data_IF_007827792422
#
_entry.id   IF_007827792422
#
_cell.length_a   1.000
_cell.length_b   1.000
_cell.length_c   1.000
_cell.angle_alpha   90.00
_cell.angle_beta   90.00
_cell.angle_gamma   90.00
#
_symmetry.space_group_name_H-M   'P 1'
#
loop_
_entity.id
_entity.type
_entity.pdbx_description
1 polymer ?
#
# COMPACT_ATOMS: atom_id res chain seq x y z
N UNK A 1 -20.15 -7.26 -27.49
CA UNK A 1 -19.47 -7.95 -29.39
C UNK A 1 -18.93 -6.68 -29.30
N UNK A 2 -18.89 -5.31 -28.57
CA UNK A 2 -18.13 -4.13 -29.43
C UNK A 2 -16.59 -4.10 -27.96
N UNK A 3 -16.61 -4.94 -26.85
CA UNK A 3 -15.88 -5.14 -25.82
C UNK A 3 -14.42 -6.18 -26.51
N UNK A 4 -15.08 -7.02 -27.20
CA UNK A 4 -14.27 -7.89 -27.68
C UNK A 4 -12.99 -7.37 -28.95
N UNK A 5 -13.69 -6.26 -29.09
CA UNK A 5 -12.80 -5.72 -30.13
C UNK A 5 -12.02 -5.03 -29.55
N UNK A 6 -11.92 -4.68 -28.56
CA UNK A 6 -11.24 -3.46 -27.93
C UNK A 6 -9.28 -4.27 -27.21
N UNK A 7 -9.88 -5.42 -26.99
CA UNK A 7 -8.99 -6.28 -25.82
C UNK A 7 -7.61 -6.12 -27.14
N UNK A 8 -7.73 -6.55 -28.26
CA UNK A 8 -6.51 -6.84 -29.40
C UNK A 8 -5.79 -5.06 -29.15
N UNK A 9 -7.10 -4.23 -29.35
CA UNK A 9 -6.09 -3.03 -29.42
C UNK A 9 -5.69 -2.47 -28.03
N UNK A 10 -6.06 -2.67 -26.91
CA UNK A 10 -5.40 -2.73 -25.67
C UNK A 10 -3.96 -2.97 -25.37
N UNK A 11 -3.79 -4.34 -25.69
CA UNK A 11 -2.45 -5.32 -25.90
C UNK A 11 -1.21 -4.50 -27.16
N UNK A 12 -1.89 -3.89 -28.17
CA UNK A 12 -1.05 -3.14 -29.13
C UNK A 12 -1.07 -1.92 -28.39
N UNK A 13 -1.70 -1.17 -28.06
CA UNK A 13 -1.24 0.11 -27.04
C UNK A 13 -0.04 -0.32 -26.14
N UNK A 14 -0.49 -0.99 -25.10
CA UNK A 14 0.45 -1.67 -24.69
C UNK A 14 1.94 -2.02 -24.50
N UNK A 15 2.08 -2.73 -25.78
CA UNK A 15 3.07 -2.86 -26.41
C UNK A 15 3.76 -1.56 -27.13
N UNK A 16 3.34 -1.01 -27.70
CA UNK A 16 3.63 0.00 -28.40
C UNK A 16 4.35 1.22 -26.95
N UNK A 17 3.20 1.30 -25.86
CA UNK A 17 4.06 1.78 -24.97
C UNK A 17 5.44 1.52 -24.46
N UNK A 18 5.26 0.27 -23.94
CA UNK A 18 6.36 -0.62 -23.93
C UNK A 18 7.45 -0.46 -24.88
N UNK A 19 7.10 -0.65 -26.25
CA UNK A 19 8.63 -0.02 -26.92
C UNK A 19 8.72 1.23 -27.25
N UNK A 20 8.11 2.56 -26.98
CA UNK A 20 8.03 4.26 -26.92
C UNK A 20 8.91 4.38 -25.26
N UNK A 21 8.31 2.99 -24.71
CA UNK A 21 9.23 3.46 -23.27
C UNK A 21 10.92 3.15 -23.30
N UNK A 22 11.08 1.78 -24.15
CA UNK A 22 12.17 1.36 -24.50
C UNK A 22 12.91 1.82 -25.10
N UNK A 23 12.32 2.79 -26.19
CA UNK A 23 13.15 3.35 -26.80
C UNK A 23 13.18 5.58 -26.23
N UNK A 24 12.10 5.49 -25.42
CA UNK A 24 12.60 6.81 -25.35
C UNK A 24 13.60 6.69 -23.81
N UNK A 25 14.05 5.55 -23.08
CA UNK A 25 14.66 5.61 -22.25
C UNK A 25 16.66 5.45 -23.01
N UNK A 26 15.90 5.18 -24.28
CA UNK A 26 17.20 5.00 -24.68
C UNK A 26 18.43 6.10 -25.61
N UNK A 27 17.15 7.27 -25.80
CA UNK A 27 17.44 8.42 -26.70
C UNK A 27 17.07 9.50 -25.98
N UNK A 28 16.47 9.59 -24.50
CA UNK A 28 16.47 10.75 -23.64
C UNK A 28 17.09 11.23 -22.60
N UNK A 29 18.29 10.23 -22.07
CA UNK A 29 18.76 10.31 -20.69
C UNK A 29 19.95 9.79 -21.17
N UNK A 30 21.40 10.13 -21.04
CA UNK A 30 22.75 9.22 -21.22
C UNK A 30 22.69 8.45 -19.93
N UNK A 31 21.52 7.98 -19.27
CA UNK A 31 21.40 7.02 -18.44
C UNK A 31 21.60 5.52 -19.07
N UNK A 32 22.71 5.03 -18.91
CA UNK A 32 22.68 3.04 -19.18
C UNK A 32 21.73 2.27 -18.88
N UNK A 33 21.20 1.76 -19.94
CA UNK A 33 20.20 0.38 -20.01
C UNK A 33 20.12 -0.16 -18.79
N UNK A 34 18.95 0.17 -17.81
CA UNK A 34 19.21 -0.66 -16.88
C UNK A 34 18.64 -2.22 -17.20
N UNK A 35 18.91 -3.54 -17.12
CA UNK A 35 17.85 -4.75 -17.34
C UNK A 35 17.07 -4.56 -15.92
N UNK A 36 16.10 -5.05 -15.80
CA UNK A 36 15.05 -4.85 -14.73
C UNK A 36 15.51 -5.49 -13.29
N UNK A 37 16.73 -6.54 -13.59
CA UNK A 37 17.64 -7.09 -12.20
C UNK A 37 18.29 -5.96 -11.43
N UNK A 38 18.85 -5.30 -12.64
CA UNK A 38 19.88 -4.36 -12.14
C UNK A 38 19.03 -2.71 -11.22
N UNK A 39 17.90 -3.12 -11.79
CA UNK A 39 16.88 -1.75 -10.87
C UNK A 39 17.00 -2.20 -9.80
N UNK A 40 16.52 -3.35 -9.18
CA UNK A 40 16.56 -3.80 -7.92
C UNK A 40 17.97 -3.37 -7.31
N UNK A 41 18.86 -3.46 -7.65
CA UNK A 41 20.28 -4.01 -7.25
C UNK A 41 20.44 -2.35 -6.95
N UNK A 42 20.30 -1.20 -7.88
CA UNK A 42 20.21 -0.27 -7.93
C UNK A 42 19.29 0.53 -6.74
N UNK A 43 18.20 0.06 -6.26
CA UNK A 43 16.80 0.67 -5.73
C UNK A 43 18.18 0.21 -3.90
N UNK A 44 18.72 -1.11 -4.16
CA UNK A 44 19.44 -1.59 -2.42
C UNK A 44 20.74 -0.64 -2.47
N UNK A 45 20.79 -0.16 -3.39
CA UNK A 45 22.69 0.53 -3.05
C UNK A 45 21.98 2.43 -3.18
N UNK A 46 20.84 2.40 -3.11
CA UNK A 46 19.99 3.85 -2.38
C UNK A 46 20.32 4.16 -1.09
N UNK A 47 20.24 2.77 0.23
CA UNK A 47 20.61 2.90 1.36
C UNK A 47 19.29 3.05 2.01
N UNK A 48 17.96 3.07 0.99
CA UNK A 48 16.80 3.40 1.25
C UNK A 48 15.83 2.49 1.95
N UNK A 49 16.24 1.33 1.74
CA UNK A 49 15.66 0.02 2.37
C UNK A 49 16.37 -1.04 3.49
N UNK A 50 16.33 -1.44 4.51
CA UNK A 50 16.96 -2.04 5.23
C UNK A 50 17.23 -3.47 4.67
N UNK A 51 16.47 -4.03 3.92
CA UNK A 51 16.38 -5.51 3.81
C UNK A 51 17.35 -5.72 2.31
N UNK A 52 17.41 -6.69 1.65
CA UNK A 52 18.34 -6.65 0.11
C UNK A 52 17.55 -6.39 -1.00
N UNK A 53 17.44 -6.04 -2.02
CA UNK A 53 16.52 -5.57 -2.71
C UNK A 53 15.82 -7.10 -3.49
N UNK A 54 16.64 -8.06 -3.75
CA UNK A 54 16.03 -9.40 -4.26
C UNK A 54 15.15 -10.01 -2.83
N UNK A 55 14.96 -9.89 -1.87
CA UNK A 55 14.24 -9.67 -0.72
C UNK A 55 13.37 -9.12 -0.23
N UNK A 56 12.88 -8.71 -1.30
CA UNK A 56 11.91 -7.63 -1.47
C UNK A 56 10.52 -8.59 -0.75
N UNK A 57 9.49 -8.22 -0.26
CA UNK A 57 8.50 -8.26 0.31
C UNK A 57 7.03 -8.32 -0.37
N UNK A 58 6.07 -9.59 -0.21
CA UNK A 58 4.81 -9.38 -1.09
C UNK A 58 4.09 -8.62 -0.26
N UNK A 59 2.99 -8.22 -0.87
CA UNK A 59 2.41 -7.09 -0.18
C UNK A 59 1.51 -7.81 0.57
N UNK A 60 0.82 -9.07 0.27
CA UNK A 60 0.11 -10.00 0.96
C UNK A 60 0.75 -10.01 2.37
N UNK A 61 1.89 -9.79 3.04
CA UNK A 61 2.69 -10.10 4.07
C UNK A 61 2.29 -8.61 5.05
N UNK A 62 1.68 -7.63 4.58
CA UNK A 62 1.14 -6.38 5.34
C UNK A 62 -0.02 -7.33 6.19
N UNK A 63 -1.44 -7.67 5.95
CA UNK A 63 -2.19 -8.34 6.76
C UNK A 63 -1.51 -9.45 8.00
N UNK A 64 -0.63 -10.27 7.62
CA UNK A 64 0.13 -10.86 8.59
C UNK A 64 0.59 -10.52 9.39
N UNK A 65 1.02 -9.52 9.24
CA UNK A 65 1.86 -8.91 10.22
C UNK A 65 1.38 -7.11 10.96
N UNK A 66 -0.05 -7.16 10.53
CA UNK A 66 -1.06 -6.49 11.47
C UNK A 66 -1.51 -7.38 12.14
N UNK A 67 -1.75 -8.43 12.25
CA UNK A 67 -2.82 -10.19 12.73
C UNK A 67 -1.69 -10.65 13.95
N UNK A 68 -0.46 -10.35 13.20
CA UNK A 68 0.54 -11.24 14.24
C UNK A 68 0.96 -9.96 15.03
N UNK A 69 0.88 -8.86 15.04
CA UNK A 69 0.85 -7.73 15.92
C UNK A 69 -0.11 -7.70 17.26
N UNK A 70 -1.24 -7.47 16.59
CA UNK A 70 -2.34 -7.57 17.46
C UNK A 70 -2.59 -9.14 18.23
N UNK A 71 -2.26 -10.23 18.21
CA UNK A 71 -2.09 -11.40 18.55
C UNK A 71 -0.82 -11.59 19.39
N UNK A 72 -0.35 -10.64 19.62
CA UNK A 72 1.35 -10.68 19.91
C UNK A 72 1.64 -10.38 21.63
N UNK A 73 2.18 -10.33 22.55
CA UNK A 73 2.36 -9.82 23.77
C UNK A 73 2.50 -8.39 24.01
N UNK A 74 1.48 -7.91 24.42
CA UNK A 74 1.86 -6.20 24.79
C UNK A 74 2.38 -5.68 25.71
N UNK A 75 2.53 -6.49 27.07
CA UNK A 75 2.74 -6.63 27.95
C UNK A 75 1.64 -5.62 29.27
N UNK A 76 1.10 -6.11 28.67
CA UNK A 76 -0.16 -5.33 29.42
C UNK A 76 -0.69 -3.54 28.44
N UNK A 77 -0.05 -3.32 27.97
CA UNK A 77 -0.68 -2.16 27.04
C UNK A 77 -1.20 -3.11 25.87
N UNK A 78 -2.33 -1.63 25.35
CA UNK A 78 -3.34 -1.99 24.23
C UNK A 78 -2.97 -1.87 22.86
N UNK A 79 -2.73 -2.93 22.31
CA UNK A 79 -2.18 -2.57 20.69
C UNK A 79 -3.20 -2.09 19.89
N UNK A 80 -2.69 -1.71 19.30
CA UNK A 80 -2.99 0.15 18.15
C UNK A 80 -2.68 -0.31 16.93
N UNK A 81 -2.99 0.14 15.86
CA UNK A 81 -2.13 0.14 15.10
C UNK A 81 -3.01 1.60 13.95
N UNK A 82 -1.92 2.15 13.13
CA UNK A 82 -2.30 3.14 12.36
C UNK A 82 -1.42 2.25 10.86
N UNK A 83 -2.26 2.44 10.06
CA UNK A 83 -1.52 1.96 8.50
C UNK A 83 -1.93 3.04 7.70
N UNK A 84 -1.15 4.01 7.56
CA UNK A 84 -1.03 4.87 6.21
C UNK A 84 -0.39 4.55 4.94
N UNK A 85 -1.55 4.78 4.06
CA UNK A 85 -0.97 4.39 2.39
C UNK A 85 -0.45 5.75 1.61
N UNK A 86 0.08 5.33 0.95
CA UNK A 86 0.47 6.56 0.23
C UNK A 86 0.21 6.19 -1.36
N UNK A 87 -1.54 5.85 -2.31
CA UNK A 87 -1.36 5.92 -3.19
C UNK A 87 -0.80 5.89 -4.15
N UNK A 88 -0.50 5.28 -5.21
CA UNK A 88 0.77 5.34 -6.26
C UNK A 88 1.56 5.69 -6.28
N UNK A 89 2.40 5.33 -4.79
CA UNK A 89 3.96 5.86 -4.59
C UNK A 89 5.10 4.71 -4.86
N UNK A 90 6.05 4.67 -5.97
CA UNK A 90 6.80 4.21 -6.26
C UNK A 90 7.68 4.24 -4.81
N UNK A 91 8.45 3.54 -4.91
CA UNK A 91 9.55 2.96 -3.54
C UNK A 91 10.95 4.08 -3.70
N UNK A 92 10.97 3.78 -5.31
CA UNK A 92 12.38 4.49 -5.42
C UNK A 92 12.20 6.02 -5.56
N UNK A 93 10.42 6.56 -5.58
CA UNK A 93 10.62 8.27 -4.76
C UNK A 93 11.14 8.60 -3.49
N UNK A 94 11.33 7.75 -2.73
CA UNK A 94 11.64 7.80 -1.18
C UNK A 94 13.01 8.46 -1.48
N UNK A 95 13.83 8.37 -2.29
CA UNK A 95 15.21 9.13 -2.76
C UNK A 95 15.14 10.73 -2.40
N UNK A 96 13.87 11.17 -2.89
CA UNK A 96 14.02 12.31 -2.41
C UNK A 96 13.45 12.94 -1.06
N UNK A 97 13.59 12.36 -0.19
CA UNK A 97 13.15 11.65 1.64
C UNK A 97 13.62 11.49 2.38
N UNK A 98 15.22 10.46 1.72
CA UNK A 98 15.62 9.58 2.35
C UNK A 98 16.74 10.24 3.77
N UNK A 99 17.15 11.35 3.43
CA UNK A 99 18.15 12.23 4.16
C UNK A 99 16.96 13.62 4.95
N UNK A 100 16.12 13.54 4.74
CA UNK A 100 14.90 14.45 6.14
C UNK A 100 14.62 13.67 6.90
N UNK A 101 15.35 14.02 8.09
CA UNK A 101 14.64 13.25 9.31
C UNK A 101 13.54 13.61 9.82
N UNK A 102 12.37 14.38 9.37
CA UNK A 102 11.03 14.65 9.62
C UNK A 102 10.08 14.12 8.77
N UNK A 103 10.77 12.84 7.91
CA UNK A 103 10.22 12.64 6.96
C UNK A 103 9.15 11.59 7.27
N UNK A 104 7.84 10.80 7.07
CA UNK A 104 7.44 9.82 8.15
C UNK A 104 8.31 8.74 7.98
N UNK A 105 8.52 8.39 6.78
CA UNK A 105 9.57 7.12 6.94
C UNK A 105 10.42 7.43 7.88
N UNK A 106 11.22 7.99 7.79
CA UNK A 106 12.18 7.95 8.54
C UNK A 106 12.25 8.35 10.02
N UNK A 107 11.41 9.40 10.26
CA UNK A 107 10.77 8.89 12.02
C UNK A 107 10.19 7.69 12.30
N UNK A 108 9.92 6.57 11.75
CA UNK A 108 9.44 5.21 11.88
C UNK A 108 10.85 4.41 12.19
N UNK A 109 11.61 4.73 11.55
CA UNK A 109 13.09 4.05 11.10
C UNK A 109 13.77 4.83 12.18
N UNK A 110 13.83 5.80 12.32
CA UNK A 110 14.54 6.67 13.94
C UNK A 110 13.94 5.83 15.22
N UNK A 111 12.19 5.44 15.45
CA UNK A 111 12.25 4.88 16.44
C UNK A 111 12.62 3.22 16.74
N UNK A 112 13.28 2.89 15.77
CA UNK A 112 13.32 1.41 15.97
C UNK A 112 13.31 0.52 15.10
N UNK A 113 12.12 0.97 14.25
CA UNK A 113 12.00 -0.09 12.74
C UNK A 113 12.64 0.35 11.93
N UNK A 114 12.17 -0.24 10.53
CA UNK A 114 12.75 -0.19 9.27
C UNK A 114 12.01 0.04 8.43
N UNK A 115 12.23 0.46 6.78
CA UNK A 115 12.30 0.80 5.88
C UNK A 115 12.25 -0.59 4.74
N UNK A 116 11.10 -1.23 4.05
CA UNK A 116 11.82 -2.43 3.28
C UNK A 116 11.39 -2.10 1.72
N UNK A 117 12.40 -2.58 1.18
CA UNK A 117 11.55 -2.96 -0.34
C UNK A 117 10.43 -3.89 -0.14
N UNK A 118 9.11 -3.70 -0.78
CA UNK A 118 7.56 -4.45 -1.15
C UNK A 118 7.63 -4.64 -2.53
N UNK A 119 6.90 -5.67 -2.93
CA UNK A 119 6.74 -5.19 -4.49
C UNK A 119 4.91 -5.41 -4.31
N UNK A 120 4.35 -5.40 -5.34
CA UNK A 120 2.70 -5.53 -5.62
C UNK A 120 2.24 -6.35 -6.73
N UNK A 121 1.51 -6.81 -7.45
CA UNK A 121 1.01 -7.44 -8.96
C UNK A 121 0.99 -9.24 -8.79
N UNK A 122 1.86 -9.23 -7.35
CA UNK A 122 2.00 -11.21 -7.75
C UNK A 122 2.72 -11.70 -8.48
N UNK A 123 3.48 -12.35 -9.01
CA UNK A 123 3.85 -12.84 -9.79
C UNK A 123 3.70 -12.97 -11.49
N UNK A 124 4.42 -12.20 -12.34
CA UNK A 124 4.25 -11.72 -13.63
C UNK A 124 3.71 -12.74 -14.25
N UNK A 125 4.26 -13.91 -13.85
CA UNK A 125 4.38 -15.45 -14.52
C UNK A 125 3.19 -16.42 -14.11
N UNK A 126 2.68 -16.35 -12.98
CA UNK A 126 1.93 -17.16 -12.54
C UNK A 126 0.39 -17.01 -12.59
N UNK A 127 -0.48 -17.82 -11.69
CA UNK A 127 -1.70 -16.93 -11.69
C UNK A 127 -2.04 -16.62 -11.07
N UNK A 128 -1.31 -16.31 -9.82
CA UNK A 128 -1.19 -15.04 -8.94
C UNK A 128 -1.07 -13.75 -9.44
N UNK A 129 -0.84 -13.61 -10.52
CA UNK A 129 -0.45 -12.32 -11.11
C UNK A 129 -1.72 -11.15 -11.13
N UNK A 130 -1.74 -10.40 -10.99
CA UNK A 130 -3.02 -8.99 -11.27
C UNK A 130 -2.53 -7.46 -11.05
N UNK A 131 -3.45 -7.02 -11.41
CA UNK A 131 -2.84 -5.59 -12.06
C UNK A 131 -2.42 -5.24 -10.80
N UNK A 132 -1.33 -3.81 -11.36
CA UNK A 132 -0.12 -3.42 -10.23
C UNK A 132 -1.59 -1.65 -10.15
N UNK A 133 -2.43 -1.66 -9.38
CA UNK A 133 -3.67 -0.89 -9.20
C UNK A 133 -4.57 -0.62 -7.97
N UNK A 134 -5.22 0.31 -7.87
CA UNK A 134 -5.15 0.69 -6.47
C UNK A 134 -6.27 -0.46 -5.90
N UNK A 135 -7.37 -0.54 -6.61
CA UNK A 135 -8.75 -1.65 -5.84
C UNK A 135 -7.92 -2.71 -5.07
N UNK A 136 -7.31 -3.58 -6.70
CA UNK A 136 -6.46 -5.35 -6.19
C UNK A 136 -4.96 -4.68 -5.34
N UNK A 137 -4.23 -3.85 -4.67
CA UNK A 137 -3.50 -3.71 -4.19
C UNK A 137 -3.84 -3.50 -2.92
N UNK A 138 -4.64 -2.25 -2.68
CA UNK A 138 -5.25 -2.15 -1.48
C UNK A 138 -5.94 -3.57 -0.81
N UNK A 139 -7.04 -4.13 -1.28
CA UNK A 139 -7.27 -5.40 -1.29
C UNK A 139 -6.54 -6.58 -0.83
N UNK A 140 -5.33 -6.62 -1.81
CA UNK A 140 -4.28 -7.58 -1.05
C UNK A 140 -3.54 -7.48 0.24
N UNK A 141 -3.32 -6.10 0.52
CA UNK A 141 -3.14 -5.85 1.66
C UNK A 141 -4.13 -6.26 2.58
N UNK A 142 -5.02 -5.78 2.56
CA UNK A 142 -6.12 -6.39 3.59
C UNK A 142 -6.44 -7.82 4.10
N UNK A 143 -6.48 -8.12 2.55
CA UNK A 143 -6.55 -9.44 2.80
C UNK A 143 -5.61 -10.86 2.87
N UNK A 144 -4.31 -10.23 2.73
CA UNK A 144 -3.70 -11.07 2.78
C UNK A 144 -3.18 -12.50 1.26
N UNK A 145 -4.46 -11.81 0.14
CA UNK A 145 -4.45 -12.87 -0.94
C UNK A 145 -4.48 -11.71 -2.21
N UNK A 146 -3.52 -12.73 -3.27
CA UNK A 146 -3.78 -12.03 -4.32
C UNK A 146 -5.03 -12.17 -5.13
N UNK A 147 -5.34 -11.18 -5.89
CA UNK A 147 -6.80 -11.31 -6.69
C UNK A 147 -6.97 -12.81 -7.34
N UNK A 148 -5.53 -13.45 -7.87
CA UNK A 148 -6.10 -14.87 -8.38
C UNK A 148 -4.99 -15.50 -7.16
N UNK A 149 -5.36 -16.50 -7.32
CA UNK A 149 -4.47 -18.18 -6.39
C UNK A 149 -4.66 -19.04 -6.72
N UNK A 150 -4.03 -19.46 -6.46
CA UNK A 150 -4.02 -21.63 -7.40
C UNK A 150 -5.47 -21.92 -6.76
N UNK A 151 -5.19 -21.75 -5.09
CA UNK A 151 -6.20 -22.40 -5.04
C UNK A 151 -7.73 -22.06 -4.07
N UNK A 152 -7.91 -21.08 -5.54
CA UNK A 152 -9.42 -20.61 -5.64
C UNK A 152 -9.19 -19.56 -4.30
N UNK A 153 -8.57 -19.08 -3.09
CA UNK A 153 -8.73 -18.13 -2.15
C UNK A 153 -8.48 -16.24 -2.41
N UNK A 154 -8.26 -16.57 -3.58
CA UNK A 154 -7.95 -15.23 -3.94
C UNK A 154 -9.16 -14.06 -3.79
N UNK A 155 -9.04 -12.98 -3.67
CA UNK A 155 -10.17 -11.92 -3.56
C UNK A 155 -10.71 -11.32 -4.81
N UNK A 156 -10.29 -12.10 -5.87
CA UNK A 156 -10.74 -11.97 -7.18
C UNK A 156 -11.37 -10.18 -7.88
N UNK A 157 -10.44 -9.19 -7.00
CA UNK A 157 -10.88 -7.66 -7.32
C UNK A 157 -10.22 -7.15 -8.17
N UNK A 158 -10.40 -6.19 -9.24
CA UNK A 158 -9.78 -5.70 -10.12
C UNK A 158 -10.19 -3.95 -10.37
N UNK A 159 -9.41 -3.18 -10.94
CA UNK A 159 -9.75 -1.86 -10.73
C UNK A 159 -10.70 -1.63 -11.94
N UNK A 160 -11.64 -2.87 -12.67
CA UNK A 160 -12.82 -2.33 -13.60
C UNK A 160 -13.89 -3.26 -13.32
N UNK A 161 -13.87 -4.35 -11.88
CA UNK A 161 -14.65 -5.31 -11.38
C UNK A 161 -13.98 -5.37 -9.85
N UNK A 162 -14.04 -3.73 -9.11
CA UNK A 162 -13.93 -3.54 -7.69
C UNK A 162 -14.25 -4.14 -6.77
N UNK A 163 -15.39 -4.66 -6.98
CA UNK A 163 -16.37 -5.44 -5.90
C UNK A 163 -15.65 -6.57 -5.39
N UNK A 164 -15.04 -6.71 -4.16
CA UNK A 164 -14.95 -8.31 -3.46
C UNK A 164 -15.77 -9.24 -3.34
N UNK A 165 -15.87 -10.52 -3.72
CA UNK A 165 -16.58 -11.46 -3.73
C UNK A 165 -17.19 -11.69 -2.02
N UNK A 166 -18.33 -12.01 -2.28
CA UNK A 166 -19.27 -12.11 -0.35
C UNK A 166 -18.67 -13.61 0.38
N UNK A 167 -18.29 -14.31 -0.34
CA UNK A 167 -17.60 -15.45 0.19
C UNK A 167 -16.13 -15.55 0.23
N UNK A 168 -15.47 -14.40 -0.35
CA UNK A 168 -14.02 -13.75 -0.55
C UNK A 168 -13.36 -13.93 0.86
N UNK A 169 -11.74 -13.98 0.97
CA UNK A 169 -11.00 -13.32 2.29
C UNK A 169 -11.51 -12.39 2.69
N UNK A 170 -11.29 -12.63 4.17
CA UNK A 170 -11.68 -11.86 4.95
C UNK A 170 -10.78 -10.38 4.94
N UNK A 171 -11.26 -9.40 5.09
CA UNK A 171 -10.01 -8.44 5.39
C UNK A 171 -10.07 -7.74 7.00
N UNK A 172 -9.08 -7.36 7.13
CA UNK A 172 -8.09 -7.22 8.55
C UNK A 172 -8.65 -6.98 9.36
N UNK A 173 -9.63 -5.96 8.92
CA UNK A 173 -10.91 -5.07 9.67
C UNK A 173 -12.00 -6.09 10.55
N UNK A 174 -12.17 -6.85 9.87
CA UNK A 174 -13.79 -7.66 10.18
C UNK A 174 -12.79 -8.74 11.16
N UNK A 175 -11.67 -8.99 10.64
CA UNK A 175 -10.88 -10.54 11.28
C UNK A 175 -10.34 -10.10 12.78
N UNK A 176 -9.71 -9.02 12.72
CA UNK A 176 -9.82 -8.51 14.15
C UNK A 176 -10.96 -8.30 15.21
N UNK A 177 -11.85 -8.05 14.31
CA UNK A 177 -13.11 -7.63 15.29
C UNK A 177 -13.99 -8.62 15.69
N UNK A 178 -13.64 -9.83 15.03
CA UNK A 178 -14.25 -11.28 15.11
C UNK A 178 -13.98 -11.85 16.07
N UNK A 179 -12.03 -12.00 15.72
CA UNK A 179 -11.08 -12.57 17.07
C UNK A 179 -11.19 -11.96 18.27
N UNK A 180 -11.43 -10.50 18.37
CA UNK A 180 -11.92 -9.82 19.18
C UNK A 180 -10.94 -9.26 20.29
N UNK A 181 -9.42 -9.27 19.18
CA UNK A 181 -8.38 -8.33 18.93
C UNK A 181 -8.02 -7.41 19.04
N UNK A 182 -9.65 -6.23 18.44
CA UNK A 182 -10.01 -4.78 18.23
C UNK A 182 -11.19 -4.63 18.75
N UNK A 183 -11.15 -3.58 19.50
CA UNK A 183 -12.96 -3.16 19.78
C UNK A 183 -13.50 -2.36 18.48
N UNK A 184 -12.40 -1.34 18.15
CA UNK A 184 -13.01 -0.88 16.96
C UNK A 184 -12.14 -0.62 15.77
N UNK A 185 -12.25 -0.53 14.37
CA UNK A 185 -11.75 -0.55 13.38
C UNK A 185 -12.35 0.84 12.55
N UNK A 186 -11.54 1.66 11.53
CA UNK A 186 -11.73 2.60 10.82
C UNK A 186 -10.87 2.56 10.07
N UNK A 187 -11.89 2.50 8.17
CA UNK A 187 -10.56 3.17 6.98
C UNK A 187 -11.39 3.98 6.79
N UNK A 188 -10.14 4.89 6.24
CA UNK A 188 -10.75 6.70 5.23
C UNK A 188 -10.13 6.86 4.70
N UNK A 189 -11.06 6.82 3.68
CA UNK A 189 -10.55 7.24 2.29
C UNK A 189 -10.94 8.21 1.04
N UNK A 190 -10.40 9.18 0.34
CA UNK A 190 -11.41 9.92 -0.66
C UNK A 190 -11.08 9.15 -2.02
N UNK A 191 -11.11 7.85 -2.31
CA UNK A 191 -11.50 7.39 -3.22
C UNK A 191 -12.52 6.75 -3.38
N UNK A 192 -13.74 7.41 -3.85
CA UNK A 192 -15.15 7.06 -3.49
C UNK A 192 -15.48 5.51 -3.79
N UNK A 193 -14.40 5.06 -5.04
CA UNK A 193 -14.94 3.46 -5.52
C UNK A 193 -14.35 2.81 -3.96
N UNK A 194 -13.95 2.86 -3.14
CA UNK A 194 -14.15 2.26 -2.08
C UNK A 194 -15.03 1.04 -1.17
N UNK A 195 -16.18 2.58 -1.06
CA UNK A 195 -17.32 2.00 0.10
C UNK A 195 -18.78 2.60 -0.87
N UNK A 196 -18.60 3.87 -2.10
CA UNK A 196 -19.73 4.00 -2.74
C UNK A 196 -20.42 3.27 -3.51
N UNK A 197 -21.47 2.70 -4.15
CA UNK A 197 -22.14 2.03 -4.80
C UNK A 197 -22.18 0.78 -4.66
N UNK A 198 -23.29 -0.07 -5.66
CA UNK A 198 -23.36 -1.29 -5.29
C UNK A 198 -22.51 -2.27 -6.19
N UNK A 199 -20.68 -1.79 -6.30
CA UNK A 199 -20.20 -2.55 -6.92
C UNK A 199 -18.88 -1.76 -6.16
N UNK A 200 -19.07 -1.44 -5.37
CA UNK A 200 -17.94 -0.74 -4.22
C UNK A 200 -16.78 -1.89 -3.75
N UNK A 201 -15.91 -1.86 -4.03
CA UNK A 201 -14.53 -2.56 -3.37
C UNK A 201 -15.04 -3.09 -1.96
N UNK A 202 -15.61 -2.40 -0.89
CA UNK A 202 -15.76 -3.49 0.37
C UNK A 202 -17.33 -3.41 0.58
N UNK A 203 -18.20 -3.23 -0.18
CA UNK A 203 -19.88 -3.16 0.05
C UNK A 203 -20.40 -4.41 0.76
N UNK A 204 -19.37 -5.79 0.40
CA UNK A 204 -19.60 -7.11 0.91
C UNK A 204 -19.14 -7.17 2.67
N UNK A 205 -18.38 -6.37 2.54
CA UNK A 205 -17.35 -6.14 4.05
C UNK A 205 -18.17 -5.40 5.06
N UNK A 206 -18.69 -4.07 4.46
CA UNK A 206 -19.63 -3.22 5.11
C UNK A 206 -21.02 -3.89 5.37
N UNK A 207 -21.61 -4.13 4.26
CA UNK A 207 -22.83 -5.01 4.98
C UNK A 207 -22.40 -6.60 5.94
N UNK A 208 -21.39 -6.87 5.84
CA UNK A 208 -21.01 -7.96 6.46
C UNK A 208 -20.96 -7.48 8.20
N UNK A 209 -20.39 -6.81 7.93
CA UNK A 209 -19.87 -5.79 9.82
C UNK A 209 -21.28 -5.52 10.22
N UNK A 210 -22.49 -4.75 9.46
CA UNK A 210 -23.38 -4.27 9.74
C UNK A 210 -24.27 -5.39 10.01
N UNK A 211 -24.29 -6.32 9.86
CA UNK A 211 -25.31 -7.90 9.63
C UNK A 211 -24.89 -8.26 10.82
N UNK A 212 -23.62 -8.14 11.47
CA UNK A 212 -23.17 -8.97 12.68
C UNK A 212 -22.47 -8.00 13.76
N UNK A 213 -23.51 -6.81 13.79
CA UNK A 213 -22.81 -5.64 14.50
C UNK A 213 -21.69 -5.49 14.89
N UNK A 214 -20.20 -5.94 13.97
CA UNK A 214 -19.39 -5.12 14.23
C UNK A 214 -18.86 -4.23 14.11
N UNK A 215 -17.99 -3.46 15.11
CA UNK A 215 -17.73 -1.72 14.71
C UNK A 215 -16.32 -1.50 14.21
N UNK A 216 -16.75 -1.54 13.01
CA UNK A 216 -15.88 -0.98 11.68
C UNK A 216 -16.56 0.05 11.48
N UNK A 217 -15.68 0.89 10.92
CA UNK A 217 -16.33 2.52 10.41
C UNK A 217 -15.25 2.38 9.01
N UNK A 218 -16.55 2.82 8.06
CA UNK A 218 -16.04 3.16 6.45
C UNK A 218 -16.44 4.39 6.19
N UNK A 219 -15.18 5.38 6.01
CA UNK A 219 -15.33 6.90 5.59
C UNK A 219 -15.01 7.11 4.55
N UNK A 220 -15.83 7.97 2.98
CA UNK A 220 -15.46 8.79 2.28
C UNK A 220 -15.20 10.16 2.80
N UNK A 221 -14.24 10.38 2.05
CA UNK A 221 -14.00 11.73 1.88
C UNK A 221 -13.21 12.71 0.44
N UNK A 222 -14.01 13.20 0.35
CA UNK A 222 -13.33 14.36 -1.09
C UNK A 222 -12.34 14.91 -1.17
N UNK A 223 -11.11 14.52 -0.32
CA UNK A 223 -9.75 15.15 -0.25
C UNK A 223 -8.81 14.52 0.50
N UNK A 224 -7.47 14.46 0.15
CA UNK A 224 -6.43 14.03 1.29
C UNK A 224 -6.07 14.80 2.45
N UNK A 225 -6.60 16.07 2.36
CA UNK A 225 -6.77 17.06 3.63
C UNK A 225 -8.03 16.80 4.55
N UNK A 226 -9.23 16.25 3.69
CA UNK A 226 -10.11 15.79 4.80
C UNK A 226 -9.91 14.44 5.12
N UNK A 227 -9.11 13.71 4.68
CA UNK A 227 -8.65 12.25 4.63
C UNK A 227 -7.73 12.02 5.86
N UNK A 228 -7.05 13.38 6.01
CA UNK A 228 -5.70 13.77 7.01
C UNK A 228 -6.75 14.12 8.13
N UNK A 229 -7.25 15.18 8.24
CA UNK A 229 -7.88 15.87 8.78
C UNK A 229 -9.10 14.48 10.24
N UNK A 230 -9.62 14.00 8.97
CA UNK A 230 -10.55 12.88 10.13
C UNK A 230 -9.64 11.53 10.71
N UNK A 231 -8.69 11.56 9.68
CA UNK A 231 -7.65 10.51 10.29
C UNK A 231 -7.05 11.10 11.66
N UNK A 232 -6.73 12.35 11.74
CA UNK A 232 -5.89 13.06 12.48
C UNK A 232 -6.70 13.26 14.19
N UNK A 233 -8.27 13.30 13.81
CA UNK A 233 -8.87 13.03 14.55
C UNK A 233 -9.55 12.04 15.47
N UNK A 234 -9.51 10.72 14.64
CA UNK A 234 -9.75 9.40 15.02
C UNK A 234 -8.44 9.21 15.78
N UNK A 235 -7.19 9.40 15.33
CA UNK A 235 -6.02 9.45 16.13
C UNK A 235 -6.33 10.12 17.43
N UNK A 236 -6.24 11.09 17.52
CA UNK A 236 -6.34 11.98 19.03
C UNK A 236 -7.86 11.60 19.62
N UNK A 237 -8.99 11.10 19.20
CA UNK A 237 -10.03 10.46 20.06
C UNK A 237 -9.46 9.33 21.16
N UNK A 238 -9.14 9.49 22.65
CA UNK A 238 -8.77 8.37 23.80
C UNK A 238 -9.77 6.85 23.16
N UNK A 239 -11.19 7.08 22.69
CA UNK A 239 -12.15 6.06 22.91
C UNK A 239 -12.07 5.74 20.90
N UNK A 240 -10.75 6.17 20.04
CA UNK A 240 -10.80 6.12 18.64
C UNK A 240 -10.53 4.60 18.84
N UNK A 241 -10.82 4.48 17.61
CA UNK A 241 -10.39 2.52 16.70
C UNK A 241 -8.96 2.49 17.19
N UNK A 242 -8.91 0.83 17.44
CA UNK A 242 -7.90 0.21 17.99
C UNK A 242 -7.01 0.04 16.28
N UNK A 243 -7.55 -0.04 15.08
CA UNK A 243 -7.02 0.03 13.87
C UNK A 243 -7.39 0.64 13.16
N UNK A 244 -7.11 1.96 12.67
CA UNK A 244 -6.79 2.72 12.12
C UNK A 244 -6.61 2.66 10.67
N UNK A 245 -6.87 2.92 9.48
CA UNK A 245 -6.22 3.01 7.69
C UNK A 245 -6.98 4.22 7.08
N UNK A 246 -5.33 4.93 6.62
CA UNK A 246 -6.08 6.12 5.82
C UNK A 246 -5.15 6.12 4.91
N UNK A 247 -5.73 6.32 3.48
CA UNK A 247 -4.69 6.26 2.27
C UNK A 247 -5.23 7.73 1.37
N UNK A 248 -3.68 8.40 0.96
CA UNK A 248 -3.48 9.42 0.72
C UNK A 248 -3.20 9.33 -0.71
N UNK A 249 -4.11 10.27 -1.71
CA UNK A 249 -3.77 9.74 -3.15
C UNK A 249 -3.01 11.26 -3.83
N UNK A 250 -2.25 11.52 -3.02
CA UNK A 250 -1.11 12.62 -3.88
C UNK A 250 -0.17 12.38 -4.60
N UNK A 251 0.08 11.27 -4.83
CA UNK A 251 1.15 10.58 -5.47
C UNK A 251 0.54 10.12 -6.68
N UNK A 252 -0.78 9.35 -6.21
CA UNK A 252 -1.31 8.61 -7.78
C UNK A 252 -1.79 10.03 -8.83
N UNK A 253 -2.60 11.04 -7.95
CA UNK A 253 -2.87 12.13 -8.24
C UNK A 253 -2.01 12.98 -9.50
N UNK A 254 -0.62 12.94 -8.81
CA UNK A 254 0.01 13.52 -9.38
C UNK A 254 0.97 13.05 -10.58
N UNK A 255 1.06 11.96 -10.13
CA UNK A 255 1.12 10.68 -11.32
C UNK A 255 0.64 10.50 -12.78
N UNK A 256 -0.54 10.81 -12.35
CA UNK A 256 -1.74 10.71 -13.53
C UNK A 256 -2.07 11.91 -14.26
N UNK A 257 -1.65 13.19 -13.49
CA UNK A 257 -1.73 14.56 -14.02
C UNK A 257 0.09 14.72 -14.70
N UNK A 258 0.92 14.27 -14.35
CA UNK A 258 2.45 14.68 -15.10
C UNK A 258 3.07 13.20 -15.19
N UNK A 259 3.73 12.91 -14.62
CA UNK A 259 4.47 11.30 -14.92
C UNK A 259 4.33 10.48 -13.22
N UNK A 260 4.55 9.82 -13.39
CA UNK A 260 4.86 8.68 -11.92
C UNK A 260 6.73 8.62 -11.93
N UNK A 261 7.54 9.48 -11.57
CA UNK A 261 8.77 10.03 -12.20
C UNK A 261 9.39 10.30 -10.42
N UNK A 262 10.11 9.56 -9.85
CA UNK A 262 11.26 10.22 -8.67
C UNK A 262 11.95 11.38 -8.80
N UNK A 263 11.88 12.15 -10.04
CA UNK A 263 12.28 13.21 -11.21
C UNK A 263 11.69 14.27 -11.22
N UNK A 264 10.23 13.91 -11.52
CA UNK A 264 8.79 14.87 -12.03
C UNK A 264 8.72 16.01 -10.44
N UNK A 265 8.98 17.04 -10.98
CA UNK A 265 8.75 18.02 -9.69
C UNK A 265 7.61 17.85 -8.61
N UNK A 266 6.41 17.73 -9.07
CA UNK A 266 4.70 17.44 -8.70
C UNK A 266 4.98 16.40 -8.63
N UNK A 267 5.28 15.00 -8.81
CA UNK A 267 5.49 14.26 -8.00
C UNK A 267 6.70 13.79 -6.74
N UNK A 268 7.73 14.37 -7.08
CA UNK A 268 8.12 15.07 -5.49
C UNK A 268 7.75 15.54 -4.59
N UNK A 269 6.86 16.44 -5.06
CA UNK A 269 5.98 17.27 -3.88
C UNK A 269 5.21 16.36 -3.82
N UNK A 270 4.49 15.40 -4.26
CA UNK A 270 3.31 14.72 -3.77
C UNK A 270 4.04 13.79 -2.43
N UNK A 271 5.28 13.32 -2.86
CA UNK A 271 5.45 12.19 -1.65
C UNK A 271 6.19 13.11 -0.58
N UNK A 272 6.38 14.43 -0.94
CA UNK A 272 6.78 15.12 0.58
C UNK A 272 5.63 15.73 1.36
N UNK A 273 4.61 15.78 0.57
CA UNK A 273 3.15 16.27 0.96
C UNK A 273 2.55 14.84 1.82
N UNK A 274 3.02 13.54 1.49
CA UNK A 274 2.57 12.52 1.85
C UNK A 274 3.47 12.19 3.50
N UNK A 275 4.49 12.48 3.32
CA UNK A 275 5.56 12.25 4.36
C UNK A 275 5.51 13.37 5.17
N UNK A 276 4.45 14.58 5.22
CA UNK A 276 4.66 15.67 5.85
C UNK A 276 3.74 15.34 6.91
N UNK A 277 2.09 14.34 5.98
CA UNK A 277 0.80 14.26 6.93
C UNK A 277 1.02 13.33 7.81
N UNK A 278 2.07 11.60 7.17
CA UNK A 278 2.42 11.13 7.91
C UNK A 278 2.69 11.11 9.40
N UNK A 279 4.24 12.30 9.30
CA UNK A 279 4.94 12.74 9.90
C UNK A 279 3.93 13.39 10.91
N UNK A 280 2.66 14.25 11.04
CA UNK A 280 1.97 14.85 11.92
C UNK A 280 1.42 13.51 12.32
N UNK A 281 0.86 12.33 11.60
CA UNK A 281 0.03 11.60 12.48
C UNK A 281 0.73 11.14 13.40
N UNK A 282 2.12 10.72 13.12
CA UNK A 282 2.69 9.77 14.19
C UNK A 282 3.18 10.92 15.59
N UNK A 283 3.20 11.97 15.20
CA UNK A 283 3.52 13.21 16.48
C UNK A 283 2.14 12.90 16.72
N UNK A 284 0.70 13.02 16.29
CA UNK A 284 -0.36 12.98 17.20
C UNK A 284 -0.42 11.46 17.88
N UNK A 285 0.04 10.37 17.22
CA UNK A 285 0.41 8.98 17.72
C UNK A 285 0.73 9.23 19.58
N UNK A 286 1.95 10.00 19.43
CA UNK A 286 2.81 9.80 20.20
C UNK A 286 2.67 11.40 21.13
N UNK A 287 1.61 11.98 21.30
CA UNK A 287 0.96 13.08 21.80
C UNK A 287 0.24 12.99 22.33
N UNK A 288 -0.91 11.37 22.46
CA UNK A 288 -1.75 11.02 22.94
C UNK A 288 -1.80 10.70 24.57
N UNK A 289 -2.61 11.22 25.35
CA UNK A 289 -2.82 11.45 26.72
C UNK A 289 -2.29 9.27 27.57
N UNK A 290 -3.02 8.46 26.70
CA UNK A 290 -2.35 7.10 27.07
C UNK A 290 -1.29 6.45 26.37
N UNK A 291 -0.77 7.36 25.38
CA UNK A 291 0.66 6.78 24.73
C UNK A 291 1.68 5.27 25.64
N UNK A 292 1.70 5.95 26.74
CA UNK A 292 2.18 4.88 27.50
C UNK A 292 2.00 3.64 27.90
N UNK A 293 0.34 4.05 27.94
CA UNK A 293 -0.19 2.83 28.38
C UNK A 293 -0.38 1.64 26.57
N UNK A 294 -0.31 2.28 25.79
CA UNK A 294 -0.76 1.62 24.69
C UNK A 294 0.49 1.10 23.42
N UNK A 295 -0.02 0.08 22.95
CA UNK A 295 1.24 -0.30 22.27
C UNK A 295 0.91 -0.20 20.15
N UNK A 296 1.71 0.74 19.86
CA UNK A 296 1.33 1.05 18.68
C UNK A 296 2.28 0.29 17.55
N UNK A 297 1.34 -0.30 16.89
CA UNK A 297 2.26 -0.55 15.17
C UNK A 297 1.82 0.54 14.28
N UNK A 298 3.02 1.19 13.51
CA UNK A 298 2.78 2.28 12.74
C UNK A 298 3.08 2.02 11.66
N UNK A 299 2.83 1.76 10.47
CA UNK A 299 2.71 1.43 9.12
C UNK A 299 2.38 2.84 8.08
N UNK A 300 3.86 2.27 7.59
CA UNK A 300 3.62 4.21 5.85
C UNK A 300 4.13 2.45 4.97
N UNK A 301 3.18 2.56 3.56
CA UNK A 301 2.89 1.71 2.37
C UNK A 301 2.38 2.37 1.62
N UNK A 302 2.60 1.63 0.31
CA UNK A 302 2.09 1.79 -1.39
C UNK A 302 1.15 0.80 -1.52
N UNK A 303 0.01 0.99 -2.41
CA UNK A 303 -0.65 0.15 -2.90
C UNK A 303 0.02 -0.61 -4.61
N UNK A 304 0.54 0.32 -5.54
CA UNK A 304 1.45 0.42 -6.40
C UNK A 304 2.43 1.31 -6.86
N UNK A 305 3.00 1.29 -7.75
CA UNK A 305 3.67 2.51 -8.28
C UNK A 305 2.97 2.85 -9.51
N UNK A 306 3.91 3.29 -10.48
CA UNK A 306 3.48 3.87 -11.92
C UNK A 306 4.86 3.86 -12.67
N UNK A 307 3.95 4.25 -14.20
CA UNK A 307 5.32 5.01 -15.33
C UNK A 307 4.54 5.60 -16.19
N UNK A 308 4.97 6.76 -16.53
CA UNK A 308 4.74 8.03 -17.34
C UNK A 308 3.05 8.31 -16.78
N UNK A 309 2.02 8.29 -17.12
CA UNK A 309 1.21 8.92 -16.57
C UNK A 309 0.04 7.53 -15.86
N UNK A 310 0.28 6.43 -16.24
CA UNK A 310 -0.40 5.34 -15.29
C UNK A 310 0.19 4.20 -14.97
N UNK A 311 -0.66 2.94 -14.56
CA UNK A 311 0.20 1.81 -13.72
C UNK A 311 -0.95 0.41 -14.39
N UNK A 312 -0.80 -0.33 -13.83
CA UNK A 312 -1.57 -1.63 -13.98
C UNK A 312 -0.69 -2.46 -14.77
N UNK A 313 0.33 -2.35 -15.58
CA UNK A 313 1.57 -3.12 -15.90
C UNK A 313 2.27 -3.97 -14.86
N UNK A 314 3.38 -4.85 -15.29
CA UNK A 314 3.74 -5.45 -14.40
C UNK A 314 5.25 -5.21 -14.97
N UNK A 315 5.53 -3.41 -15.11
CA UNK A 315 6.78 -2.48 -15.09
C UNK A 315 7.18 -2.62 -13.50
N UNK A 316 8.44 -2.41 -13.37
CA UNK A 316 9.52 -2.31 -12.28
C UNK A 316 9.04 -1.08 -11.90
N UNK A 317 9.04 -0.04 -12.34
CA UNK A 317 7.90 1.66 -11.51
C UNK A 317 6.37 0.86 -11.10
N UNK A 318 5.87 -0.10 -11.29
CA UNK A 318 4.50 -0.10 -11.38
C UNK A 318 4.28 -0.96 -9.90
N UNK A 319 5.69 -2.23 -10.04
CA UNK A 319 5.49 -2.98 -8.93
C UNK A 319 6.35 -2.75 -7.59
N UNK A 320 7.31 -2.27 -7.60
CA UNK A 320 8.23 -1.74 -6.65
C UNK A 320 7.09 -0.92 -5.72
N UNK A 321 6.92 -1.34 -4.53
CA UNK A 321 6.52 -0.09 -3.34
C UNK A 321 7.78 -0.30 -2.03
N UNK A 322 7.03 -0.05 -1.01
CA UNK A 322 7.65 -0.01 -0.01
C UNK A 322 6.93 -0.25 1.51
N UNK A 323 7.23 -0.99 2.36
CA UNK A 323 6.98 -1.06 4.06
C UNK A 323 7.44 -0.21 4.96
N UNK A 324 7.33 1.04 5.48
CA UNK A 324 8.08 1.45 6.50
C UNK A 324 7.17 1.06 7.63
N UNK A 325 7.74 0.79 8.83
CA UNK A 325 7.07 0.32 10.20
C UNK A 325 8.02 0.94 11.41
N UNK A 326 7.90 1.59 12.45
CA UNK A 326 7.96 2.06 13.38
C UNK A 326 8.70 0.82 14.18
N UNK A 327 8.76 -0.77 13.92
CA UNK A 327 8.95 -2.07 14.87
C UNK A 327 9.98 -2.86 13.68
N UNK A 328 10.57 -3.70 14.07
CA UNK A 328 10.85 -4.37 12.80
C UNK A 328 10.21 -5.61 12.94
N UNK A 329 9.04 -5.40 11.73
CA UNK A 329 8.04 -6.46 12.04
C UNK A 329 8.13 -7.47 11.11
N UNK A 330 9.56 -8.12 10.19
CA UNK A 330 10.13 -9.06 9.83
C UNK A 330 11.27 -9.73 10.26
N UNK A 331 11.69 -9.62 11.66
CA UNK A 331 12.56 -10.64 12.45
C UNK A 331 12.46 -11.99 12.06
N UNK A 332 13.47 -12.74 11.16
CA UNK A 332 13.71 -14.14 11.36
C UNK A 332 12.57 -14.83 10.52
N UNK A 333 11.52 -14.73 9.71
CA UNK A 333 11.21 -15.43 8.80
C UNK A 333 11.50 -15.13 7.47
N UNK A 334 11.88 -13.84 7.04
CA UNK A 334 11.84 -13.83 6.03
C UNK A 334 13.11 -14.54 4.92
N UNK A 335 14.61 -15.08 5.33
CA UNK A 335 15.71 -15.13 5.43
C UNK A 335 15.74 -16.63 4.49
N UNK A 336 14.42 -17.53 4.64
CA UNK A 336 13.88 -19.12 4.04
C UNK A 336 13.11 -18.65 3.04
N UNK A 337 11.99 -18.10 3.22
CA UNK A 337 10.65 -18.43 2.16
C UNK A 337 10.35 -17.45 0.89
N UNK A 338 10.87 -16.53 0.17
CA UNK A 338 10.35 -15.66 -0.58
C UNK A 338 11.31 -16.11 -2.01
N UNK A 339 10.24 -16.28 -2.89
CA UNK A 339 10.87 -16.50 -4.17
C UNK A 339 11.50 -15.28 -4.34
N UNK A 340 12.37 -15.18 -5.23
CA UNK A 340 13.47 -13.77 -5.94
C UNK A 340 12.18 -13.26 -6.88
N UNK A 341 12.41 -11.94 -6.95
CA UNK A 341 11.57 -11.14 -8.05
C UNK A 341 12.09 -12.19 -8.92
N UNK A 342 11.45 -12.55 -9.75
CA UNK A 342 12.08 -13.48 -11.31
C UNK A 342 11.16 -12.08 -12.21
N UNK A 343 12.07 -11.31 -12.81
CA UNK A 343 11.68 -10.83 -13.95
C UNK A 343 11.01 -11.74 -15.35
#
# INVERSE_FOLDING_TARGET
>A
MLAALFEPIRIVFAFFESLVVTIGFLFVGGGQFVAPGDYLTQLNRTGIFDNRAQDAIPQTQVHDIVLEFFEGDHGGRSPKCLLIGYDGARADALINTKDDPNAGTQLLKADGGAIYNMYTGGSPRFINRQDTSTAPGWMTMVTGKWANEKDGTGHGVNNNDPSKPADGPKVIFTELLEKQLARKTHYIVSWNKHFNGENATYVNDIKYCADNNLAAAWTDTDSDKETFGLTLAEVMDPDGADMVMCILEYCDSAGHGNTFSNTEPKYVQAIKDSERDAAALIAAVKARENYENEDWLIIITADHGGVFTGHGPQFAGCRQIFLAANKKVLGGVLESTLPPIVD
#
